data_IF_516460635818
#
_entry.id   IF_516460635818
#
_cell.length_a   1.000
_cell.length_b   1.000
_cell.length_c   1.000
_cell.angle_alpha   90.00
_cell.angle_beta   90.00
_cell.angle_gamma   90.00
#
_symmetry.space_group_name_H-M   'P 1'
#
loop_
_entity.id
_entity.type
_entity.pdbx_description
1 polymer ?
#
# COMPACT_ATOMS: atom_id res chain seq x y z
N UNK A 1 17.23 -0.62 -4.77
CA UNK A 1 15.91 -0.15 -4.14
C UNK A 1 15.30 -0.96 -5.17
N UNK A 2 14.40 -2.11 -4.61
CA UNK A 2 13.16 -2.75 -5.72
C UNK A 2 12.72 -1.57 -6.01
N UNK A 3 12.31 -2.11 -7.63
CA UNK A 3 11.57 -1.09 -8.29
C UNK A 3 9.72 -1.05 -7.79
N UNK A 4 9.50 0.25 -7.37
CA UNK A 4 8.04 0.04 -6.82
C UNK A 4 7.06 -0.44 -7.88
N UNK A 5 7.37 -0.65 -8.88
CA UNK A 5 6.54 -1.81 -9.36
C UNK A 5 6.52 -2.82 -9.78
N UNK A 6 7.39 -3.10 -8.67
CA UNK A 6 6.92 -4.62 -8.55
C UNK A 6 6.20 -5.18 -6.76
N UNK A 7 5.92 -3.92 -6.13
CA UNK A 7 5.19 -4.26 -4.78
C UNK A 7 4.03 -3.35 -4.97
N UNK A 8 3.96 -2.10 -5.99
CA UNK A 8 2.84 -1.47 -5.72
C UNK A 8 2.14 -1.64 -7.18
N UNK A 9 0.20 -1.11 -7.28
CA UNK A 9 -0.55 -0.86 -8.14
C UNK A 9 0.02 0.35 -9.11
N UNK A 10 0.19 0.15 -10.26
CA UNK A 10 0.19 1.43 -11.06
C UNK A 10 -0.92 2.66 -10.46
N UNK A 11 -0.03 4.03 -10.77
CA UNK A 11 -0.98 5.06 -10.36
C UNK A 11 -2.04 5.23 -10.75
N UNK A 12 -2.95 5.60 -9.90
CA UNK A 12 -4.48 5.67 -10.22
C UNK A 12 -5.44 4.88 -10.17
N UNK A 13 -5.07 3.41 -9.94
CA UNK A 13 -5.62 1.83 -10.58
C UNK A 13 -6.22 1.16 -9.23
N UNK A 14 -5.99 1.84 -8.13
CA UNK A 14 -6.76 1.64 -6.53
C UNK A 14 -7.72 2.17 -6.91
N UNK A 15 -8.83 1.61 -6.23
CA UNK A 15 -10.22 1.65 -6.05
C UNK A 15 -10.18 2.61 -5.09
N UNK A 16 -11.61 3.14 -4.71
CA UNK A 16 -11.83 4.07 -4.03
C UNK A 16 -13.28 3.22 -3.10
N UNK A 17 -13.44 2.14 -3.54
CA UNK A 17 -14.29 1.15 -2.71
C UNK A 17 -13.80 0.50 -1.58
N UNK A 18 -14.86 0.30 -0.83
CA UNK A 18 -13.98 -0.23 0.39
C UNK A 18 -13.48 -1.65 -0.08
N UNK A 19 -12.77 -2.25 0.76
CA UNK A 19 -11.92 -4.07 0.56
C UNK A 19 -10.93 -3.96 1.25
N UNK A 20 -10.45 -5.56 1.18
CA UNK A 20 -9.51 -5.95 1.45
C UNK A 20 -7.94 -5.55 0.37
N UNK A 21 -6.85 -5.22 1.73
CA UNK A 21 -5.24 -5.44 0.58
C UNK A 21 -4.29 -6.19 1.70
N UNK A 22 -3.06 -6.81 0.83
CA UNK A 22 -2.38 -7.65 1.10
C UNK A 22 -0.69 -6.85 1.22
N UNK A 23 0.04 -7.07 1.43
CA UNK A 23 1.67 -7.07 1.44
C UNK A 23 2.12 -8.09 1.72
N UNK A 24 2.98 -8.77 0.43
CA UNK A 24 3.70 -10.05 0.29
C UNK A 24 5.12 -10.01 0.96
N UNK A 25 6.13 -10.95 0.98
CA UNK A 25 7.70 -10.82 1.00
C UNK A 25 7.82 -11.17 -0.55
N UNK A 26 9.15 -11.05 -0.76
CA UNK A 26 9.56 -11.35 -2.12
C UNK A 26 9.18 -12.68 -2.59
N UNK A 27 9.35 -13.73 -1.77
CA UNK A 27 8.90 -15.40 -1.87
C UNK A 27 6.91 -15.21 -2.50
N UNK A 28 6.61 -14.20 -2.13
CA UNK A 28 4.84 -14.35 -2.47
C UNK A 28 3.71 -14.40 -0.92
N UNK A 29 5.06 -15.09 0.36
CA UNK A 29 3.92 -15.39 1.55
C UNK A 29 3.60 -14.18 2.01
N UNK A 30 2.33 -13.77 2.42
CA UNK A 30 1.44 -12.98 2.90
C UNK A 30 2.01 -12.50 4.46
N UNK A 31 2.72 -11.62 4.07
CA UNK A 31 2.87 -11.20 5.48
C UNK A 31 2.12 -9.78 6.25
N UNK A 32 1.27 -9.59 5.67
CA UNK A 32 0.39 -8.54 6.18
C UNK A 32 -0.99 -8.31 5.41
N UNK A 33 -2.06 -8.30 6.23
CA UNK A 33 -3.41 -7.98 5.56
C UNK A 33 -4.13 -6.63 6.71
N UNK A 34 -4.97 -6.10 5.83
CA UNK A 34 -5.56 -4.58 6.40
C UNK A 34 -6.66 -4.39 5.38
N UNK A 35 -7.88 -3.98 6.65
CA UNK A 35 -9.02 -3.90 5.55
C UNK A 35 -8.99 -2.33 5.40
N UNK A 36 -9.98 -1.96 4.34
CA UNK A 36 -10.80 0.00 4.45
C UNK A 36 -11.56 0.06 3.48
N UNK A 37 -11.87 1.44 4.37
CA UNK A 37 -13.18 1.67 3.49
C UNK A 37 -12.96 2.30 2.15
N UNK A 38 -12.08 2.98 2.27
CA UNK A 38 -11.29 3.61 0.75
C UNK A 38 -10.00 3.36 0.65
N UNK A 39 -10.15 2.09 -0.46
CA UNK A 39 -8.50 1.75 -0.39
C UNK A 39 -7.13 2.41 -1.00
N UNK A 40 -7.71 3.36 -1.80
CA UNK A 40 -6.82 4.37 -2.34
C UNK A 40 -6.29 5.43 -0.98
N UNK A 41 -6.95 5.57 -0.65
CA UNK A 41 -6.87 6.87 0.26
C UNK A 41 -6.16 5.58 1.77
N UNK A 42 -6.29 4.56 2.25
CA UNK A 42 -5.42 3.83 3.09
C UNK A 42 -4.08 3.26 2.46
N UNK A 43 -3.82 3.10 0.99
CA UNK A 43 -2.65 2.80 0.58
C UNK A 43 -1.72 3.79 -0.02
N UNK A 44 -2.65 4.91 -0.16
CA UNK A 44 -1.78 6.19 -0.28
C UNK A 44 -0.26 6.31 0.51
N UNK A 45 -0.79 6.54 1.74
CA UNK A 45 -0.03 6.35 2.87
C UNK A 45 1.08 5.38 2.94
N UNK A 46 1.21 3.98 2.71
CA UNK A 46 2.43 3.02 2.39
C UNK A 46 3.36 3.51 1.17
N UNK A 47 3.09 4.31 0.30
CA UNK A 47 3.76 4.91 -0.67
C UNK A 47 3.91 6.28 -1.12
N UNK A 48 4.02 6.99 0.17
CA UNK A 48 4.72 8.42 0.22
C UNK A 48 5.82 7.97 0.47
N UNK A 49 6.78 9.26 -0.01
CA UNK A 49 7.83 9.31 0.71
C UNK A 49 8.45 9.83 2.02
N UNK A 50 9.23 8.89 2.66
CA UNK A 50 9.53 8.60 4.22
C UNK A 50 9.79 9.96 4.80
N UNK A 51 10.07 11.25 3.60
CA UNK A 51 10.58 12.79 4.04
C UNK A 51 8.80 13.14 4.03
N UNK A 52 7.59 12.86 3.66
CA UNK A 52 6.35 13.70 3.43
C UNK A 52 5.22 12.74 4.48
N UNK A 53 6.26 11.78 5.23
CA UNK A 53 5.46 11.08 6.59
C UNK A 53 4.96 11.49 7.71
N UNK A 54 3.88 12.06 8.28
CA UNK A 54 3.70 12.80 9.89
C UNK A 54 4.42 11.39 10.55
N UNK A 55 5.47 12.35 11.46
CA UNK A 55 5.87 11.46 12.29
C UNK A 55 4.93 10.56 13.00
N UNK A 56 5.04 9.07 13.40
CA UNK A 56 3.84 8.44 13.74
C UNK A 56 4.56 8.12 15.52
N UNK A 57 3.45 8.80 16.63
CA UNK A 57 4.00 8.18 17.72
C UNK A 57 3.72 7.03 18.31
#
# INVERSE_FOLDING_TARGET
MADPSSYRPAPGTIPTQPGVYRFSDEHGQVIYVGKAKNLRARLSNYFQDLAALHPRT
#
